data_IF_861319332545
#
_entry.id   IF_861319332545
#
_cell.length_a   1.000
_cell.length_b   1.000
_cell.length_c   1.000
_cell.angle_alpha   90.00
_cell.angle_beta   90.00
_cell.angle_gamma   90.00
#
_symmetry.space_group_name_H-M   'P 1'
#
loop_
_entity.id
_entity.type
_entity.pdbx_description
1 polymer ?
#
# COMPACT_ATOMS: atom_id res chain seq x y z
N UNK A 1 -9.88 -1.75 15.05
CA UNK A 1 -8.72 -1.08 15.99
C UNK A 1 -7.92 -1.75 16.78
N UNK A 2 -6.68 -1.85 17.07
CA UNK A 2 -5.68 -2.24 18.07
C UNK A 2 -6.28 -1.70 19.15
N UNK A 3 -5.08 -2.65 20.24
CA UNK A 3 -5.34 -2.02 21.61
C UNK A 3 -4.23 -0.38 21.41
N UNK A 4 -3.59 0.29 20.18
CA UNK A 4 -2.77 1.47 19.95
C UNK A 4 -3.33 2.26 19.46
N UNK A 5 -4.77 1.98 18.96
CA UNK A 5 -5.47 2.96 17.82
C UNK A 5 -5.22 2.99 16.41
N UNK A 6 -4.86 1.86 16.05
CA UNK A 6 -4.39 2.01 14.56
C UNK A 6 -5.54 1.02 14.56
N UNK A 7 -5.83 1.41 12.83
CA UNK A 7 -6.85 0.80 12.38
C UNK A 7 -5.94 -0.11 11.11
N UNK A 8 -6.04 -1.37 10.65
CA UNK A 8 -5.84 -1.82 9.40
C UNK A 8 -6.91 -2.33 8.63
N UNK A 9 -6.49 -2.31 7.65
CA UNK A 9 -7.55 -3.10 6.08
C UNK A 9 -6.74 -3.76 5.19
N UNK A 10 -7.10 -4.80 4.60
CA UNK A 10 -6.24 -5.56 3.33
C UNK A 10 -7.63 -6.15 3.19
N UNK A 11 -7.85 -6.09 1.95
CA UNK A 11 -7.96 -6.95 0.88
C UNK A 11 -7.15 -7.53 -0.83
N UNK A 12 -7.30 -8.86 -0.88
CA UNK A 12 -6.99 -9.61 -2.04
C UNK A 12 -7.48 -10.34 -2.77
N UNK A 13 -7.08 -10.17 -4.21
CA UNK A 13 -8.20 -11.21 -5.27
C UNK A 13 -7.11 -11.69 -6.32
N UNK A 14 -7.14 -12.86 -6.58
CA UNK A 14 -6.46 -13.65 -7.48
C UNK A 14 -7.16 -14.74 -8.40
N UNK A 15 -6.70 -13.94 -9.67
CA UNK A 15 -7.02 -14.95 -10.61
C UNK A 15 -6.65 -16.25 -11.24
N UNK A 16 -7.41 -16.82 -12.10
CA UNK A 16 -6.90 -18.43 -12.36
C UNK A 16 -5.26 -18.63 -13.09
N UNK A 17 -4.69 -17.53 -13.32
CA UNK A 17 -4.04 -17.22 -14.17
C UNK A 17 -2.66 -16.87 -12.96
N UNK A 18 -2.62 -16.53 -11.80
CA UNK A 18 -1.84 -16.18 -11.00
C UNK A 18 -1.77 -14.73 -10.85
N UNK A 19 -2.91 -14.03 -11.31
CA UNK A 19 -2.26 -12.96 -11.05
C UNK A 19 -3.12 -12.12 -10.02
N UNK A 20 -2.23 -11.59 -9.06
CA UNK A 20 -2.31 -11.12 -7.50
C UNK A 20 -2.77 -9.54 -7.71
N UNK A 21 -3.95 -8.82 -7.41
CA UNK A 21 -4.22 -7.84 -7.27
C UNK A 21 -4.61 -7.49 -5.66
N UNK A 22 -3.92 -6.27 -4.63
CA UNK A 22 -4.33 -6.04 -3.46
C UNK A 22 -4.17 -4.78 -3.23
N UNK A 23 -4.69 -4.87 -2.39
CA UNK A 23 -4.97 -3.28 -1.22
C UNK A 23 -4.26 -3.66 0.45
N UNK A 24 -3.37 -2.84 1.02
CA UNK A 24 -3.68 -3.03 2.26
C UNK A 24 -3.69 -1.54 2.84
N UNK A 25 -3.78 -1.13 3.89
CA UNK A 25 -3.85 0.29 4.72
C UNK A 25 -3.74 0.46 6.08
N UNK A 26 -2.93 1.60 6.64
CA UNK A 26 -3.38 1.83 7.99
C UNK A 26 -3.66 3.24 8.34
N UNK A 27 -4.36 3.33 9.46
CA UNK A 27 -4.12 4.71 9.50
C UNK A 27 -3.90 4.26 11.33
N UNK A 28 -3.30 5.30 12.11
CA UNK A 28 -2.64 5.39 13.45
C UNK A 28 -3.19 6.22 13.90
N UNK A 29 -3.49 5.81 15.63
CA UNK A 29 -3.59 7.11 16.45
C UNK A 29 -3.80 8.49 16.07
N UNK A 30 -2.24 8.97 15.33
CA UNK A 30 -2.02 10.10 15.48
C UNK A 30 -2.40 10.56 13.61
N UNK A 31 -3.03 9.75 13.21
CA UNK A 31 -3.73 10.16 11.97
C UNK A 31 -2.79 9.61 10.71
N UNK A 32 -1.75 9.04 11.00
CA UNK A 32 -0.15 9.09 9.94
C UNK A 32 -1.17 8.15 8.83
N UNK A 33 -1.22 8.01 8.04
CA UNK A 33 -1.93 6.87 7.08
C UNK A 33 -0.58 6.77 5.74
N UNK A 34 -0.82 4.97 5.58
CA UNK A 34 -0.31 4.14 4.21
C UNK A 34 -1.48 3.33 3.81
N UNK A 35 -1.92 4.11 2.48
CA UNK A 35 -2.37 3.40 1.35
C UNK A 35 -0.87 2.16 0.53
N UNK A 36 -1.31 1.09 0.34
CA UNK A 36 -0.31 0.10 -0.92
C UNK A 36 -1.30 -0.60 -1.71
N UNK A 37 -1.17 -0.35 -3.17
CA UNK A 37 -2.37 -0.53 -3.91
C UNK A 37 -0.96 -1.77 -4.61
N UNK A 38 -1.19 -2.92 -4.96
CA UNK A 38 -0.54 -4.01 -5.72
C UNK A 38 -0.88 -4.63 -6.49
N UNK A 39 0.16 -5.28 -7.60
CA UNK A 39 -0.30 -6.35 -8.45
C UNK A 39 1.05 -6.67 -8.70
N UNK A 40 0.87 -8.11 -8.69
CA UNK A 40 2.02 -9.28 -8.67
C UNK A 40 1.29 -9.99 -10.21
N UNK A 41 1.69 -10.28 -11.48
CA UNK A 41 1.50 -10.82 -12.68
C UNK A 41 3.12 -11.14 -13.47
N UNK A 42 2.75 -11.51 -15.04
CA UNK A 42 4.19 -11.52 -15.65
C UNK A 42 4.91 -10.46 -15.82
N UNK A 43 4.77 -9.23 -15.11
CA UNK A 43 5.37 -7.80 -15.48
C UNK A 43 5.84 -7.63 -14.27
N UNK A 44 5.90 -9.00 -13.23
CA UNK A 44 6.35 -8.78 -11.55
C UNK A 44 5.90 -7.85 -10.86
N UNK A 45 6.13 -7.72 -10.02
CA UNK A 45 5.72 -7.13 -8.65
C UNK A 45 5.83 -5.58 -8.92
N UNK A 46 4.52 -4.42 -8.52
CA UNK A 46 4.31 -3.43 -9.19
C UNK A 46 3.27 -2.57 -7.99
N UNK A 47 3.69 -1.65 -7.44
CA UNK A 47 3.18 -1.03 -5.81
C UNK A 47 2.94 0.06 -6.49
N UNK A 48 1.65 0.92 -5.72
CA UNK A 48 1.81 2.01 -5.59
C UNK A 48 1.50 2.71 -4.22
N UNK A 49 2.73 3.44 -3.30
CA UNK A 49 1.72 3.80 -2.07
C UNK A 49 1.73 5.39 -1.98
N UNK A 50 0.35 5.29 -1.08
CA UNK A 50 -0.10 6.76 -0.85
C UNK A 50 -0.18 6.98 0.82
N UNK A 51 0.74 8.33 0.92
CA UNK A 51 0.83 8.20 2.21
C UNK A 51 1.18 9.84 2.91
N UNK A 52 0.74 10.54 3.95
CA UNK A 52 1.34 11.72 4.52
C UNK A 52 2.34 11.33 5.38
N UNK A 53 2.91 10.29 5.64
CA UNK A 53 4.59 10.38 6.69
C UNK A 53 5.51 11.07 6.14
N UNK A 54 5.99 11.64 7.74
CA UNK A 54 7.15 12.76 7.40
C UNK A 54 8.47 12.19 6.84
N UNK A 55 8.99 12.81 6.25
CA UNK A 55 10.67 12.38 5.20
C UNK A 55 10.15 11.62 3.96
N UNK A 56 8.96 11.23 3.79
CA UNK A 56 8.82 10.57 2.34
C UNK A 56 8.56 11.88 1.44
N UNK A 57 8.84 11.45 0.22
CA UNK A 57 9.22 12.24 -1.13
C UNK A 57 8.36 11.42 -1.96
N UNK A 58 7.54 11.93 -2.81
CA UNK A 58 7.31 11.85 -4.57
C UNK A 58 8.53 10.80 -5.42
N UNK A 59 8.55 9.30 -5.80
CA UNK A 59 9.40 8.82 -5.94
C UNK A 59 9.07 7.67 -6.52
N UNK A 60 10.11 6.87 -7.17
CA UNK A 60 9.58 6.01 -8.04
C UNK A 60 10.89 4.51 -8.04
N UNK A 61 10.90 4.24 -6.43
CA UNK A 61 12.47 3.20 -6.91
C UNK A 61 11.84 2.08 -6.58
N UNK A 62 12.81 1.01 -7.51
CA UNK A 62 12.52 0.30 -7.88
C UNK A 62 11.17 -0.62 -8.39
N UNK A 63 10.59 0.26 -9.07
CA UNK A 63 9.22 0.16 -9.38
C UNK A 63 7.73 0.17 -8.30
N UNK A 64 8.39 0.46 -7.55
CA UNK A 64 7.14 1.18 -6.56
C UNK A 64 6.90 2.85 -6.37
N UNK A 65 5.41 3.16 -6.48
CA UNK A 65 4.86 4.41 -7.41
C UNK A 65 5.19 5.47 -5.50
N UNK A 66 5.76 5.84 -5.23
CA UNK A 66 5.20 7.06 -3.69
C UNK A 66 4.30 8.02 -4.22
N UNK A 67 3.25 8.51 -3.33
CA UNK A 67 2.86 9.66 -3.87
C UNK A 67 2.19 10.35 -2.13
N UNK A 68 2.42 11.44 -1.93
CA UNK A 68 2.17 12.18 -1.08
C UNK A 68 1.18 13.23 -1.32
N UNK A 69 0.36 12.86 0.09
CA UNK A 69 -1.16 13.41 0.47
C UNK A 69 -0.78 15.17 0.63
#
# INVERSE_FOLDING_TARGET
>A
TDEFGTKISRQEFGDERGVIQGQYSYVDATGLTRTVQYIADDDGFRANVISNEPGLTNSAPAGVNYQIQ
#
